data_IF_947253877922
#
_entry.id   IF_947253877922
#
_cell.length_a   1.000
_cell.length_b   1.000
_cell.length_c   1.000
_cell.angle_alpha   90.00
_cell.angle_beta   90.00
_cell.angle_gamma   90.00
#
_symmetry.space_group_name_H-M   'P 1'
#
loop_
_entity.id
_entity.type
_entity.pdbx_description
1 polymer ?
#
# COMPACT_ATOMS: atom_id res chain seq x y z
N UNK A 1 7.78 2.25 -14.64
CA UNK A 1 7.94 4.03 -14.06
C UNK A 1 7.81 3.81 -12.82
N UNK A 2 8.64 5.17 -11.77
CA UNK A 2 8.61 5.10 -10.77
C UNK A 2 7.25 6.15 -10.51
N UNK A 3 6.62 5.61 -9.50
CA UNK A 3 5.28 6.69 -8.84
C UNK A 3 6.11 8.05 -8.22
N UNK A 4 5.29 8.77 -9.17
CA UNK A 4 5.29 10.60 -8.32
C UNK A 4 4.74 10.82 -7.47
N UNK A 5 5.56 10.64 -6.79
CA UNK A 5 5.20 10.49 -4.82
C UNK A 5 4.57 11.93 -4.90
N UNK A 6 5.53 13.08 -5.24
CA UNK A 6 5.57 14.50 -4.39
C UNK A 6 4.30 15.29 -5.68
N UNK A 7 3.67 14.32 -6.59
CA UNK A 7 2.59 14.99 -7.64
C UNK A 7 1.73 15.42 -6.89
N UNK A 8 0.77 16.57 -7.48
CA UNK A 8 -0.82 16.50 -7.08
C UNK A 8 -1.80 15.68 -6.93
N UNK A 9 -1.76 14.76 -8.01
CA UNK A 9 -2.13 13.80 -8.61
C UNK A 9 -2.14 12.60 -7.16
N UNK A 10 -0.89 12.39 -7.08
CA UNK A 10 -0.83 11.26 -5.66
C UNK A 10 -1.32 12.06 -4.70
N UNK A 11 -1.40 12.84 -4.31
CA UNK A 11 -1.86 14.01 -3.06
C UNK A 11 -3.27 13.33 -3.05
N UNK A 12 -4.07 13.38 -4.04
CA UNK A 12 -5.42 13.22 -4.15
C UNK A 12 -5.39 11.85 -4.02
N UNK A 13 -4.86 10.72 -4.15
CA UNK A 13 -5.01 9.18 -3.92
C UNK A 13 -4.86 8.94 -3.27
N UNK A 14 -3.88 9.38 -2.19
CA UNK A 14 -3.70 9.78 -0.71
C UNK A 14 -4.97 9.97 0.36
N UNK A 15 -5.53 11.10 0.06
CA UNK A 15 -6.41 11.94 0.03
C UNK A 15 -7.61 10.65 -0.13
N UNK A 16 -8.15 10.56 -0.99
CA UNK A 16 -9.17 9.31 -1.27
C UNK A 16 -9.36 8.59 -0.67
N UNK A 17 -7.86 7.35 -0.49
CA UNK A 17 -7.37 6.37 0.25
C UNK A 17 -7.69 6.52 1.48
N UNK A 18 -7.54 7.91 2.40
CA UNK A 18 -7.75 7.97 3.54
C UNK A 18 -9.36 8.40 4.07
N UNK A 19 -10.45 7.99 3.09
CA UNK A 19 -11.93 7.92 3.19
C UNK A 19 -12.01 9.70 2.79
N UNK A 20 -11.19 10.59 2.26
CA UNK A 20 -12.14 11.73 2.14
C UNK A 20 -12.66 11.95 0.52
N UNK A 21 -13.75 12.64 0.67
CA UNK A 21 -14.69 12.37 -0.56
C UNK A 21 -14.30 13.13 -1.80
N UNK A 22 -14.57 13.04 -3.16
CA UNK A 22 -13.46 13.48 -4.05
C UNK A 22 -14.19 15.09 -3.94
N UNK A 23 -15.44 15.32 -3.54
CA UNK A 23 -16.04 16.78 -3.25
C UNK A 23 -15.66 17.47 -2.51
N UNK A 24 -14.80 17.04 -1.41
CA UNK A 24 -14.22 17.65 -0.39
C UNK A 24 -12.83 18.01 -0.70
N UNK A 25 -12.09 17.23 -1.52
CA UNK A 25 -10.68 17.30 -2.37
C UNK A 25 -10.64 18.18 -3.32
N UNK A 26 -12.04 18.44 -4.50
CA UNK A 26 -12.31 19.33 -4.61
C UNK A 26 -11.99 20.91 -4.24
N UNK A 27 -13.04 21.18 -3.32
CA UNK A 27 -12.70 22.04 -2.42
C UNK A 27 -11.57 22.27 -2.06
N UNK A 28 -10.91 21.37 -1.33
CA UNK A 28 -9.42 22.02 -1.18
C UNK A 28 -8.23 22.63 -1.61
N UNK A 29 -8.28 21.59 -2.81
CA UNK A 29 -7.74 22.11 -4.05
C UNK A 29 -8.06 23.49 -5.34
N UNK A 30 -9.81 24.21 -4.77
CA UNK A 30 -10.45 24.78 -5.69
C UNK A 30 -10.16 24.54 -7.44
N UNK A 31 -10.57 23.24 -7.57
CA UNK A 31 -10.44 22.65 -8.52
C UNK A 31 -12.05 21.80 -8.63
N UNK A 32 -12.77 21.33 -10.02
CA UNK A 32 -13.71 20.69 -9.69
C UNK A 32 -13.44 19.18 -9.80
N UNK A 33 -15.05 18.73 -9.47
CA UNK A 33 -14.97 17.43 -9.75
C UNK A 33 -14.53 16.35 -10.58
N UNK A 34 -14.95 17.10 -11.10
CA UNK A 34 -14.27 16.56 -12.74
C UNK A 34 -12.29 16.03 -12.85
N UNK A 35 -12.51 16.97 -12.32
CA UNK A 35 -10.99 17.30 -12.62
C UNK A 35 -9.91 15.91 -11.03
N UNK A 36 -10.57 16.22 -9.99
CA UNK A 36 -10.05 15.21 -8.79
C UNK A 36 -10.60 13.74 -9.97
N UNK A 37 -11.39 13.79 -10.55
CA UNK A 37 -12.10 12.53 -10.86
C UNK A 37 -10.71 12.09 -11.69
N UNK A 38 -11.15 12.39 -13.01
CA UNK A 38 -9.67 12.42 -14.35
C UNK A 38 -8.12 11.90 -13.49
N UNK A 39 -8.05 12.65 -12.10
CA UNK A 39 -6.27 13.19 -11.69
C UNK A 39 -6.22 11.77 -11.15
N UNK A 40 -7.53 10.99 -10.48
CA UNK A 40 -7.43 9.46 -9.44
C UNK A 40 -7.63 8.62 -10.91
N UNK A 41 -7.92 8.77 -11.59
CA UNK A 41 -8.14 7.68 -12.59
C UNK A 41 -6.92 7.23 -13.41
N UNK A 42 -6.15 8.46 -13.31
CA UNK A 42 -4.45 8.59 -14.21
C UNK A 42 -3.78 8.00 -12.97
N UNK A 43 -4.01 8.65 -11.91
CA UNK A 43 -3.17 7.78 -10.71
C UNK A 43 -3.04 6.46 -10.55
N UNK A 44 -4.63 5.48 -10.31
CA UNK A 44 -5.05 4.85 -9.82
C UNK A 44 -4.18 3.65 -11.16
N UNK A 45 -4.77 3.90 -12.60
CA UNK A 45 -3.32 3.66 -13.71
C UNK A 45 -2.16 2.85 -13.43
N UNK A 46 -1.39 4.46 -12.88
CA UNK A 46 0.03 4.39 -12.66
C UNK A 46 0.00 3.40 -11.67
N UNK A 47 -0.55 3.42 -10.29
CA UNK A 47 -0.37 2.74 -9.30
C UNK A 47 -0.50 0.98 -9.63
N UNK A 48 -1.28 0.73 -10.64
CA UNK A 48 -2.17 -0.77 -10.83
C UNK A 48 -0.37 -1.03 -11.82
N UNK A 49 -0.04 -0.08 -12.72
CA UNK A 49 1.15 -0.59 -13.84
C UNK A 49 2.43 -0.89 -12.72
N UNK A 50 2.25 0.32 -11.72
CA UNK A 50 3.64 -0.24 -10.84
C UNK A 50 3.63 -1.28 -9.67
N UNK A 51 2.12 -1.62 -9.30
CA UNK A 51 2.10 -2.86 -8.91
C UNK A 51 2.60 -4.08 -9.28
N UNK A 52 1.89 -4.34 -10.52
CA UNK A 52 2.06 -4.84 -11.43
C UNK A 52 3.60 -5.69 -11.83
N UNK A 53 4.45 -4.40 -12.22
CA UNK A 53 5.84 -4.17 -12.50
C UNK A 53 6.32 -5.06 -11.42
N UNK A 54 6.29 -4.19 -10.12
CA UNK A 54 6.90 -5.08 -8.81
C UNK A 54 6.75 -6.31 -9.04
N UNK A 55 5.55 -6.43 -8.69
CA UNK A 55 4.69 -8.30 -8.73
C UNK A 55 5.81 -9.05 -9.52
N UNK A 56 6.12 -8.79 -10.94
CA UNK A 56 6.84 -9.53 -11.78
C UNK A 56 7.98 -9.39 -11.83
N UNK A 57 8.73 -8.22 -11.23
CA UNK A 57 10.32 -8.26 -10.86
C UNK A 57 11.05 -8.74 -9.86
N UNK A 58 9.49 -9.57 -9.11
CA UNK A 58 9.92 -10.49 -7.42
C UNK A 58 9.24 -11.81 -8.12
N UNK A 59 9.04 -12.18 -8.85
CA UNK A 59 8.63 -13.19 -9.43
C UNK A 59 7.09 -13.65 -8.35
N UNK A 60 6.33 -12.78 -8.34
CA UNK A 60 5.07 -13.04 -7.62
C UNK A 60 3.70 -13.35 -8.66
N UNK A 61 2.95 -13.95 -8.71
CA UNK A 61 1.94 -14.58 -9.38
C UNK A 61 0.60 -13.86 -8.50
N UNK A 62 -0.29 -12.79 -9.50
CA UNK A 62 -0.81 -11.87 -8.68
C UNK A 62 -1.89 -12.66 -8.64
N UNK A 63 -2.66 -12.69 -7.30
CA UNK A 63 -4.14 -13.31 -6.98
C UNK A 63 -5.47 -12.31 -7.29
N UNK A 64 -4.95 -10.59 -6.02
CA UNK A 64 -6.27 -9.99 -6.10
C UNK A 64 -5.01 -8.76 -6.25
N UNK A 65 -5.52 -7.58 -6.70
CA UNK A 65 -5.18 -6.07 -7.33
C UNK A 65 -6.00 -5.42 -6.64
N UNK A 66 -5.93 -4.42 -5.67
CA UNK A 66 -6.67 -3.09 -5.69
C UNK A 66 -5.77 -1.34 -5.64
N UNK A 67 -5.81 -1.09 -6.91
CA UNK A 67 -5.42 0.24 -6.96
C UNK A 67 -5.43 1.63 -6.41
N UNK A 68 -7.19 1.27 -6.18
CA UNK A 68 -7.51 2.78 -5.54
C UNK A 68 -7.05 2.56 -4.22
N UNK A 69 -6.56 1.57 -3.29
CA UNK A 69 -6.18 1.27 -1.84
C UNK A 69 -4.46 1.28 -1.91
N UNK A 70 -4.01 0.93 -3.25
CA UNK A 70 -2.51 0.62 -3.40
C UNK A 70 -1.88 -0.61 -3.17
N UNK A 71 -2.44 -1.93 -3.30
CA UNK A 71 -2.32 -3.10 -2.41
C UNK A 71 -2.61 -3.89 -3.83
N UNK A 72 -1.60 -5.36 -3.93
CA UNK A 72 -1.52 -6.63 -4.71
C UNK A 72 -1.40 -7.36 -3.48
N UNK A 73 -2.01 -8.71 -3.73
CA UNK A 73 -1.71 -9.98 -3.04
C UNK A 73 -1.65 -11.06 -4.32
N UNK A 74 -0.39 -11.52 -3.71
CA UNK A 74 -0.17 -12.98 -5.16
C UNK A 74 0.53 -14.34 -3.91
N UNK A 75 0.87 -15.14 -4.79
CA UNK A 75 1.89 -15.94 -4.38
C UNK A 75 3.62 -15.74 -5.09
N UNK A 76 4.46 -15.70 -3.87
CA UNK A 76 5.90 -15.35 -3.94
C UNK A 76 6.33 -16.95 -4.91
N UNK A 77 7.17 -17.29 -6.25
CA UNK A 77 7.41 -18.38 -6.68
C UNK A 77 8.57 -18.67 -5.66
N UNK A 78 9.52 -17.89 -5.82
CA UNK A 78 10.84 -18.28 -5.38
C UNK A 78 10.54 -18.64 -4.11
N UNK A 79 10.04 -18.26 -3.18
CA UNK A 79 9.84 -18.30 -1.50
C UNK A 79 8.43 -19.44 -0.89
N UNK A 80 7.53 -19.57 -2.18
CA UNK A 80 6.71 -20.38 -1.72
C UNK A 80 6.01 -19.67 -0.78
N UNK A 81 5.70 -18.30 -0.92
CA UNK A 81 5.19 -17.80 0.26
C UNK A 81 4.33 -17.10 -0.04
N UNK A 82 3.39 -16.23 0.50
CA UNK A 82 2.21 -15.37 0.74
C UNK A 82 2.96 -14.35 0.26
N UNK A 83 2.31 -13.04 -0.38
CA UNK A 83 2.78 -12.12 -0.62
C UNK A 83 2.28 -10.56 -1.21
N UNK A 84 2.32 -9.51 -0.80
CA UNK A 84 1.87 -8.09 -0.78
C UNK A 84 2.78 -7.21 -1.08
N UNK A 85 2.35 -6.89 -2.34
CA UNK A 85 3.00 -5.34 -2.91
C UNK A 85 2.25 -4.27 -2.67
N UNK A 86 2.24 -3.15 -1.63
CA UNK A 86 1.86 -2.21 -1.20
C UNK A 86 2.51 -0.45 -1.88
N UNK A 87 1.67 0.08 -1.97
CA UNK A 87 2.44 1.78 -1.95
C UNK A 87 1.87 2.68 -0.88
N UNK A 88 2.98 3.13 0.06
CA UNK A 88 2.98 3.91 0.88
C UNK A 88 3.28 4.90 0.50
N UNK A 89 2.69 6.24 1.14
CA UNK A 89 3.12 7.78 0.96
C UNK A 89 4.32 7.50 1.67
N UNK A 90 4.86 7.25 2.35
CA UNK A 90 6.06 7.65 3.48
C UNK A 90 7.17 6.85 2.73
N UNK A 91 6.75 5.87 2.73
CA UNK A 91 7.68 4.89 2.08
C UNK A 91 7.93 3.93 0.91
N UNK A 92 6.88 4.73 0.02
CA UNK A 92 7.26 4.86 -1.46
C UNK A 92 6.63 2.99 -1.70
N UNK A 93 6.50 2.11 -2.75
CA UNK A 93 6.57 0.89 -2.89
C UNK A 93 7.50 0.01 -2.06
N UNK A 94 6.74 -1.02 -1.46
CA UNK A 94 6.91 -1.92 -0.33
C UNK A 94 6.66 -3.26 -0.95
N UNK A 95 7.84 -5.02 -1.13
CA UNK A 95 7.23 -6.06 -1.13
C UNK A 95 7.56 -6.49 0.31
N UNK A 96 6.40 -6.99 0.91
CA UNK A 96 6.66 -8.24 1.98
C UNK A 96 5.89 -9.88 1.66
N UNK A 97 6.68 -10.66 2.14
CA UNK A 97 6.21 -11.98 2.45
C UNK A 97 5.99 -12.51 3.55
N UNK A 98 4.96 -13.22 3.43
CA UNK A 98 4.46 -14.02 4.54
C UNK A 98 5.27 -14.98 5.11
N UNK A 99 6.25 -15.19 5.75
CA UNK A 99 7.09 -15.68 6.25
C UNK A 99 7.46 -15.54 7.93
N UNK A 100 7.56 -16.21 8.23
CA UNK A 100 8.26 -16.45 9.62
C UNK A 100 9.86 -16.05 9.16
N UNK A 101 9.76 -15.14 9.88
CA UNK A 101 11.76 -14.70 10.19
C UNK A 101 12.04 -14.98 11.69
N UNK A 102 13.60 -15.30 11.33
CA UNK A 102 14.14 -15.11 12.40
C UNK A 102 14.81 -13.45 13.30
N UNK A 103 13.45 -12.57 13.71
CA UNK A 103 13.14 -11.20 13.40
C UNK A 103 14.10 -10.57 15.43
N UNK A 104 14.13 -11.76 16.03
CA UNK A 104 15.16 -11.40 17.37
C UNK A 104 16.50 -11.05 17.11
N UNK A 105 17.18 -11.02 15.97
CA UNK A 105 18.64 -10.26 15.82
C UNK A 105 17.87 -9.77 14.67
N UNK A 106 17.75 -8.95 13.60
CA UNK A 106 17.25 -8.13 12.90
C UNK A 106 17.27 -6.81 12.85
N UNK A 107 18.88 -6.18 12.43
CA UNK A 107 18.82 -4.80 12.59
C UNK A 107 17.44 -3.93 12.13
N UNK A 108 16.80 -4.35 10.88
CA UNK A 108 15.79 -3.91 10.44
C UNK A 108 14.61 -3.76 11.76
N UNK A 109 14.89 -4.35 12.77
CA UNK A 109 13.59 -4.34 13.16
C UNK A 109 12.70 -3.28 13.68
N UNK A 110 13.30 -2.36 14.41
CA UNK A 110 12.69 -0.84 14.34
C UNK A 110 11.82 -0.33 12.74
N UNK A 111 12.42 -0.47 11.38
CA UNK A 111 12.21 -0.20 10.46
C UNK A 111 10.74 -0.72 9.71
N UNK A 112 10.89 -2.12 10.44
CA UNK A 112 9.54 -2.93 9.84
C UNK A 112 8.27 -2.49 10.63
N UNK A 113 8.62 -2.23 11.61
CA UNK A 113 7.49 -1.86 13.03
C UNK A 113 6.84 -0.62 12.12
N UNK A 114 8.40 0.61 11.97
CA UNK A 114 7.54 1.66 11.55
C UNK A 114 7.11 1.81 10.46
N UNK A 115 7.31 0.91 9.48
CA UNK A 115 6.83 1.09 7.97
C UNK A 115 5.18 0.37 8.17
N UNK A 116 5.38 -1.02 9.13
CA UNK A 116 3.54 -1.25 8.86
C UNK A 116 3.05 -0.35 10.15
N UNK A 117 3.33 0.70 11.39
CA UNK A 117 2.73 1.24 12.03
C UNK A 117 2.22 2.75 10.76
N UNK A 118 3.37 3.05 10.35
CA UNK A 118 2.99 4.27 9.12
C UNK A 118 1.98 4.03 8.09
N UNK A 119 2.15 2.65 7.63
CA UNK A 119 1.21 2.46 6.33
C UNK A 119 0.02 2.08 6.78
N UNK A 120 -0.84 1.25 8.45
CA UNK A 120 -1.73 0.79 9.21
C UNK A 120 -2.28 2.60 9.42
N UNK A 121 -1.61 3.14 9.50
CA UNK A 121 -1.73 4.77 10.07
C UNK A 121 -2.71 5.64 8.34
N UNK A 122 -1.52 5.27 7.50
CA UNK A 122 -2.31 5.74 6.22
C UNK A 122 -3.54 5.48 5.83
N UNK A 123 -3.96 4.53 6.62
CA UNK A 123 -5.41 3.76 5.73
C UNK A 123 -6.57 3.65 7.11
N UNK A 124 -5.88 4.26 8.38
CA UNK A 124 -6.92 4.32 9.16
C UNK A 124 -7.50 2.86 9.85
N UNK A 125 -6.23 1.90 9.46
CA UNK A 125 -6.26 0.33 10.53
C UNK A 125 -5.55 0.27 11.43
N UNK A 126 -6.85 0.23 12.98
CA UNK A 126 -6.34 0.09 13.81
C UNK A 126 -5.70 -0.99 13.75
N UNK A 127 -4.31 -1.46 14.86
CA UNK A 127 -3.80 -2.48 14.68
C UNK A 127 -3.31 -2.71 16.44
N UNK A 128 -3.50 -4.15 16.57
CA UNK A 128 -3.13 -4.40 18.27
C UNK A 128 -1.54 -3.92 18.41
N UNK A 129 -1.43 -3.09 19.60
CA UNK A 129 -0.28 -3.09 19.89
C UNK A 129 0.73 -4.02 20.29
N UNK A 130 1.20 -4.78 19.51
CA UNK A 130 2.54 -5.72 20.14
C UNK A 130 3.81 -5.21 19.04
N UNK A 131 4.81 -5.50 20.20
CA UNK A 131 6.16 -5.16 19.73
C UNK A 131 6.71 -6.22 18.28
N UNK A 132 6.06 -7.39 18.01
CA UNK A 132 6.93 -7.93 16.75
C UNK A 132 5.68 -7.80 15.39
N UNK A 133 6.82 -7.60 14.54
CA UNK A 133 6.56 -6.86 13.12
C UNK A 133 5.65 -8.15 12.54
N UNK A 134 6.67 -8.90 12.61
CA UNK A 134 5.94 -10.48 12.31
C UNK A 134 4.32 -10.58 12.08
N UNK A 135 3.53 -10.45 13.35
CA UNK A 135 2.21 -10.22 13.83
C UNK A 135 1.88 -8.98 13.73
N UNK A 136 2.39 -7.83 13.71
CA UNK A 136 1.22 -6.49 13.18
C UNK A 136 1.82 -6.67 11.35
N UNK A 137 2.41 -7.06 10.09
CA UNK A 137 1.88 -7.83 9.44
C UNK A 137 0.73 -8.66 8.99
N UNK A 138 1.30 -9.28 9.85
CA UNK A 138 0.13 -10.93 9.84
C UNK A 138 -1.82 -10.20 10.02
N UNK A 139 -1.54 -9.65 11.38
CA UNK A 139 -2.78 -8.46 11.36
C UNK A 139 -3.51 -7.35 10.52
N UNK A 140 -2.27 -6.48 9.87
CA UNK A 140 -2.36 -5.89 8.56
C UNK A 140 -2.95 -6.34 7.54
N UNK A 141 -2.73 -7.50 7.29
CA UNK A 141 -2.69 -7.95 5.97
C UNK A 141 -4.35 -8.72 6.29
N UNK A 142 -4.34 -9.40 6.98
CA UNK A 142 -6.09 -9.91 7.28
C UNK A 142 -6.46 -8.99 7.13
N UNK A 143 -6.78 -7.81 7.73
CA UNK A 143 -7.65 -6.90 7.38
C UNK A 143 -7.61 -6.53 6.24
N UNK A 144 -6.78 -5.95 5.56
CA UNK A 144 -6.44 -5.36 3.96
C UNK A 144 -6.79 -6.64 3.18
N UNK A 145 -7.02 -8.04 3.55
CA UNK A 145 -7.82 -8.88 2.36
C UNK A 145 -9.24 -8.65 2.92
N UNK A 146 -9.76 -8.29 3.68
CA UNK A 146 -11.09 -8.17 3.63
C UNK A 146 -11.64 -6.77 2.90
N UNK A 147 -10.96 -5.55 2.36
CA UNK A 147 -11.08 -4.33 1.48
C UNK A 147 -10.38 -4.36 0.00
N UNK A 148 -9.86 -5.51 -0.12
CA UNK A 148 -8.95 -5.64 -1.23
C UNK A 148 -10.29 -6.75 -2.43
#
# INVERSE_FOLDING_TARGET
MPLPLDSRQFAFWCLRRSGLPNIQIAERFRISRQAVSMALLTMDRKVEETLLDIANANQIEVERLNAEIGVLFGQSIPFDAGAIVFVSKDHGVQVWYEHEGDCGACPRYARCIELIWDYADELGIALTKTDDPTRMADELFAKLKEVV
#
